data_IF_566906873556
#
_entry.id   IF_566906873556
#
_cell.length_a   1.000
_cell.length_b   1.000
_cell.length_c   1.000
_cell.angle_alpha   90.00
_cell.angle_beta   90.00
_cell.angle_gamma   90.00
#
_symmetry.space_group_name_H-M   'P 1'
#
loop_
_entity.id
_entity.type
_entity.pdbx_description
1 polymer ?
#
# COMPACT_ATOMS: atom_id res chain seq x y z
N UNK A 1 12.70 23.77 29.47
CA UNK A 1 11.46 23.64 28.91
C UNK A 1 10.44 23.94 30.33
N UNK A 2 9.91 25.13 30.78
CA UNK A 2 9.10 25.17 31.77
C UNK A 2 8.16 24.30 32.24
N UNK A 3 8.01 24.07 33.59
CA UNK A 3 7.10 23.05 33.98
C UNK A 3 5.47 22.97 33.15
N UNK A 4 4.77 23.93 33.01
CA UNK A 4 3.58 24.22 31.94
C UNK A 4 3.75 24.51 30.57
N UNK A 5 4.89 24.34 30.27
CA UNK A 5 5.02 24.66 28.52
C UNK A 5 5.18 23.07 28.11
N UNK A 6 4.69 23.37 26.75
CA UNK A 6 4.60 22.14 26.01
C UNK A 6 5.35 22.72 24.64
N UNK A 7 5.91 21.77 24.16
CA UNK A 7 7.17 22.29 22.91
C UNK A 7 6.79 21.75 21.85
N UNK A 8 5.98 22.55 20.71
CA UNK A 8 5.50 21.21 19.59
C UNK A 8 6.77 21.52 18.17
N UNK A 9 6.85 20.59 17.90
CA UNK A 9 7.59 20.97 16.13
C UNK A 9 7.45 21.64 15.21
N UNK A 10 7.78 22.20 14.53
CA UNK A 10 6.57 23.34 13.70
C UNK A 10 6.53 22.61 12.62
N UNK A 11 5.88 21.40 11.97
CA UNK A 11 5.24 20.49 11.50
C UNK A 11 3.76 20.45 12.36
N UNK A 12 4.39 19.77 13.73
CA UNK A 12 3.10 19.67 14.42
C UNK A 12 2.22 21.10 14.63
N UNK A 13 2.79 21.91 15.19
CA UNK A 13 2.16 23.49 15.32
C UNK A 13 1.15 23.77 13.80
N UNK A 14 2.10 23.66 13.12
CA UNK A 14 1.60 23.87 11.65
C UNK A 14 0.12 22.80 11.60
N UNK A 15 0.00 21.57 11.60
CA UNK A 15 -0.98 20.99 11.70
C UNK A 15 -2.19 20.91 12.47
N UNK A 16 -1.82 21.60 13.80
CA UNK A 16 -2.42 21.92 14.93
C UNK A 16 -3.17 23.69 14.95
N UNK A 17 -2.33 24.28 14.32
CA UNK A 17 -3.27 25.34 13.83
C UNK A 17 -2.74 26.01 15.04
N UNK A 18 -1.45 25.66 15.45
CA UNK A 18 -0.76 26.53 16.93
C UNK A 18 -0.06 27.53 16.92
N UNK A 19 -0.21 29.07 17.45
CA UNK A 19 0.61 30.03 17.56
C UNK A 19 1.82 29.65 18.85
N UNK A 20 2.88 30.50 18.68
CA UNK A 20 3.47 30.77 19.76
C UNK A 20 3.32 30.98 20.81
N UNK A 21 3.22 30.82 22.24
CA UNK A 21 2.58 30.61 23.71
C UNK A 21 1.05 31.50 23.93
N UNK A 22 0.04 30.43 22.85
CA UNK A 22 -1.10 30.31 22.69
C UNK A 22 -1.54 29.02 23.72
N UNK A 23 -2.34 29.46 24.76
CA UNK A 23 -2.49 28.68 25.66
C UNK A 23 -3.71 27.58 24.89
N UNK A 24 -3.83 26.55 25.86
CA UNK A 24 -3.88 24.87 25.24
C UNK A 24 -4.58 24.52 26.78
N UNK A 25 -5.82 23.53 26.28
CA UNK A 25 -6.24 22.80 27.53
C UNK A 25 -5.53 21.13 27.22
N UNK A 26 -4.75 20.85 28.28
CA UNK A 26 -3.97 19.30 27.52
C UNK A 26 -4.95 18.66 28.74
N UNK A 27 -5.22 17.34 28.64
CA UNK A 27 -5.32 16.44 29.44
C UNK A 27 -4.71 15.03 28.96
N UNK A 28 -4.37 13.90 29.97
CA UNK A 28 -4.01 12.78 29.73
C UNK A 28 -4.87 11.65 28.71
N UNK A 29 -4.62 11.39 27.53
CA UNK A 29 -5.09 10.57 26.25
C UNK A 29 -4.25 8.64 26.64
N UNK A 30 -5.05 7.79 26.81
CA UNK A 30 -4.99 7.05 26.75
C UNK A 30 -5.29 6.15 25.85
N UNK A 31 -4.84 5.45 24.70
CA UNK A 31 -5.58 4.20 23.71
C UNK A 31 -6.28 3.21 24.30
N UNK A 32 -7.14 3.07 23.57
CA UNK A 32 -8.22 2.17 23.85
C UNK A 32 -7.56 0.43 22.95
N UNK A 33 -7.67 -0.61 23.40
CA UNK A 33 -7.62 -2.01 22.84
C UNK A 33 -7.83 -2.08 20.78
N UNK A 34 -8.47 -1.31 20.66
CA UNK A 34 -8.66 -1.33 19.12
C UNK A 34 -8.06 -0.17 18.22
N UNK A 35 -7.32 0.90 18.87
CA UNK A 35 -6.92 1.72 18.63
C UNK A 35 -4.92 1.12 18.36
N UNK A 36 -4.88 0.75 18.64
CA UNK A 36 -3.75 -0.27 17.73
C UNK A 36 -3.02 -0.11 16.02
N UNK A 37 -2.11 0.44 15.68
CA UNK A 37 -1.99 0.55 14.43
C UNK A 37 -1.43 -1.16 14.11
N UNK A 38 -2.11 -1.37 12.91
CA UNK A 38 -1.63 -2.68 12.24
C UNK A 38 -0.99 -2.16 11.09
N UNK A 39 -1.56 -1.43 10.25
CA UNK A 39 -0.51 -0.72 9.18
C UNK A 39 -1.07 0.79 9.04
N UNK A 40 0.39 1.47 8.60
CA UNK A 40 0.01 2.78 8.37
C UNK A 40 0.37 3.10 6.64
N UNK A 41 -0.24 3.85 6.50
CA UNK A 41 0.55 4.13 4.81
C UNK A 41 1.04 5.59 4.87
N UNK A 42 2.14 6.03 4.05
CA UNK A 42 2.83 7.12 4.34
C UNK A 42 2.81 8.09 3.22
N UNK A 43 2.51 9.39 2.95
CA UNK A 43 2.73 9.79 1.39
C UNK A 43 4.06 10.28 1.91
N UNK A 44 5.16 10.15 1.11
CA UNK A 44 6.73 10.71 1.24
C UNK A 44 7.13 11.84 0.28
N UNK A 45 7.95 12.80 0.59
CA UNK A 45 8.35 13.72 -0.28
C UNK A 45 9.67 14.25 0.29
N UNK A 46 10.50 15.19 -0.21
CA UNK A 46 11.98 15.78 0.07
C UNK A 46 11.57 17.02 0.69
N UNK A 47 11.47 16.65 2.44
CA UNK A 47 11.66 18.04 3.30
C UNK A 47 11.53 19.21 2.17
N UNK A 48 13.27 19.33 1.64
CA UNK A 48 13.51 20.76 0.87
C UNK A 48 13.89 20.68 -0.59
N UNK A 49 14.11 21.31 -1.26
CA UNK A 49 13.85 20.97 -2.99
C UNK A 49 16.11 20.79 -2.62
N UNK A 50 16.72 21.35 -1.34
CA UNK A 50 18.01 20.79 -1.78
C UNK A 50 18.32 19.42 -1.46
N UNK A 51 17.57 18.55 -0.53
CA UNK A 51 17.48 17.61 -0.43
C UNK A 51 17.16 16.35 -0.88
N UNK A 52 16.80 16.84 -2.47
CA UNK A 52 16.37 16.00 -3.53
C UNK A 52 17.50 15.12 -3.80
N UNK A 53 17.33 13.67 -4.09
CA UNK A 53 17.92 13.09 -5.02
C UNK A 53 17.61 12.16 -5.70
N UNK A 54 17.99 11.87 -6.79
CA UNK A 54 17.50 10.70 -7.78
C UNK A 54 18.15 9.29 -7.33
N UNK A 55 18.95 9.10 -6.14
CA UNK A 55 19.30 7.99 -5.75
C UNK A 55 17.86 6.91 -5.42
N UNK A 56 17.88 5.65 -5.69
CA UNK A 56 16.63 4.82 -5.28
C UNK A 56 16.90 4.71 -3.73
N UNK A 57 15.77 5.20 -2.74
CA UNK A 57 15.68 4.75 -1.42
C UNK A 57 14.93 3.18 -0.97
N UNK A 58 15.20 2.79 -0.33
CA UNK A 58 15.15 2.04 -0.13
C UNK A 58 14.19 1.63 1.06
N UNK A 59 12.64 1.47 0.78
CA UNK A 59 11.53 1.77 1.57
C UNK A 59 11.57 0.62 2.63
N UNK A 60 12.30 -0.67 2.78
CA UNK A 60 12.59 -1.64 3.65
C UNK A 60 12.74 -0.98 4.89
N UNK A 61 14.68 -0.20 4.35
CA UNK A 61 15.08 0.10 5.25
C UNK A 61 14.58 1.19 6.11
N UNK A 62 13.27 2.22 5.15
CA UNK A 62 13.16 3.15 5.65
C UNK A 62 11.94 2.68 7.33
N UNK A 63 11.28 1.14 6.52
CA UNK A 63 10.17 1.18 7.08
C UNK A 63 10.60 0.50 8.29
N UNK A 64 11.53 0.57 8.90
CA UNK A 64 12.58 -0.37 9.97
C UNK A 64 12.92 0.73 10.76
N UNK A 65 13.68 1.62 10.51
CA UNK A 65 13.87 2.88 10.79
C UNK A 65 13.05 3.73 11.27
N UNK A 66 11.51 3.92 10.65
CA UNK A 66 10.55 4.51 10.85
C UNK A 66 9.92 3.83 12.24
N UNK A 67 9.81 2.22 12.24
CA UNK A 67 9.07 1.69 13.32
C UNK A 67 10.44 1.58 14.57
N UNK A 68 11.26 1.28 14.45
CA UNK A 68 12.45 1.65 15.32
C UNK A 68 12.36 3.31 16.59
N UNK A 69 11.90 4.26 15.32
CA UNK A 69 12.14 5.72 16.10
C UNK A 69 10.52 6.28 16.37
N UNK A 70 9.61 5.56 16.02
CA UNK A 70 8.25 5.91 16.20
C UNK A 70 7.42 5.00 17.23
N UNK A 71 8.06 3.69 17.67
CA UNK A 71 7.45 2.88 18.27
C UNK A 71 6.58 3.34 19.33
N UNK A 72 5.31 2.82 19.68
CA UNK A 72 5.03 3.74 20.40
C UNK A 72 4.15 4.99 20.73
N UNK A 73 4.16 6.20 19.26
CA UNK A 73 4.01 7.10 19.38
C UNK A 73 2.50 6.92 19.11
N UNK A 74 1.62 8.29 19.20
CA UNK A 74 0.59 8.00 18.28
C UNK A 74 0.44 8.88 17.03
N UNK A 75 -0.19 8.45 16.06
CA UNK A 75 -0.64 8.97 14.75
C UNK A 75 -1.72 9.14 14.76
N UNK A 76 -1.91 10.34 13.70
CA UNK A 76 -3.32 10.61 13.18
C UNK A 76 -3.74 10.93 11.51
N UNK A 77 -4.72 10.80 11.28
CA UNK A 77 -4.89 10.15 9.84
C UNK A 77 -4.68 12.04 9.07
N UNK A 78 -3.35 12.41 8.13
CA UNK A 78 -3.62 13.53 7.59
C UNK A 78 -2.12 14.31 8.63
N UNK A 79 -1.97 13.85 9.87
CA UNK A 79 -0.72 14.33 10.11
C UNK A 79 0.61 14.43 9.50
N UNK A 80 1.42 15.74 9.61
CA UNK A 80 2.60 15.76 9.24
C UNK A 80 3.61 15.97 10.21
N UNK A 81 4.86 15.03 9.32
CA UNK A 81 5.88 14.84 10.35
C UNK A 81 7.22 14.93 9.52
N UNK A 82 8.04 15.07 9.97
CA UNK A 82 9.68 14.83 9.41
C UNK A 82 10.55 13.50 9.62
N UNK A 83 10.81 12.76 8.61
CA UNK A 83 11.44 11.59 9.19
C UNK A 83 12.52 11.34 8.39
N UNK A 84 13.94 11.47 9.00
CA UNK A 84 15.19 11.20 8.74
C UNK A 84 15.64 9.54 9.49
N UNK A 85 16.25 9.39 8.11
CA UNK A 85 16.71 8.01 7.71
C UNK A 85 18.31 8.31 7.09
N UNK A 86 19.03 6.80 7.28
CA UNK A 86 19.91 6.83 6.83
C UNK A 86 20.06 5.63 5.40
N UNK A 87 20.65 6.04 4.23
CA UNK A 87 20.62 5.07 3.58
C UNK A 87 21.81 3.91 3.62
N UNK A 88 22.24 2.76 2.75
CA UNK A 88 23.09 1.56 3.00
C UNK A 88 24.30 2.67 3.23
N UNK A 89 24.66 3.68 2.26
CA UNK A 89 25.74 4.69 1.82
C UNK A 89 25.95 5.70 2.87
N UNK A 90 25.51 4.80 4.31
CA UNK A 90 25.43 6.46 4.90
C UNK A 90 25.25 7.45 5.48
N UNK A 91 24.39 7.78 4.14
CA UNK A 91 23.92 9.23 3.97
C UNK A 91 22.38 9.51 4.62
N UNK A 92 22.45 10.62 5.12
CA UNK A 92 21.45 11.00 5.70
C UNK A 92 20.16 12.00 4.92
N UNK A 93 18.77 11.14 4.75
CA UNK A 93 17.62 11.51 4.19
C UNK A 93 16.74 12.17 4.77
N UNK A 94 16.19 13.29 4.49
CA UNK A 94 15.41 13.95 5.37
C UNK A 94 13.78 14.10 5.04
N UNK A 95 12.86 13.45 4.86
CA UNK A 95 11.62 13.35 4.13
C UNK A 95 10.28 14.06 5.24
N UNK A 96 9.67 14.88 4.08
CA UNK A 96 8.35 15.17 4.57
C UNK A 96 7.65 14.00 4.43
N UNK A 97 6.61 13.44 5.69
CA UNK A 97 5.83 12.17 5.92
C UNK A 97 4.40 13.00 5.84
N UNK A 98 3.49 12.45 5.10
CA UNK A 98 2.11 13.01 5.63
C UNK A 98 1.00 11.17 5.53
N UNK A 99 0.68 11.27 6.78
CA UNK A 99 -0.21 10.06 7.56
C UNK A 99 -1.61 9.73 6.56
N UNK A 100 -1.70 9.28 5.06
CA UNK A 100 -2.71 9.00 4.44
C UNK A 100 -3.76 8.03 5.17
N UNK A 101 -3.40 6.78 5.74
CA UNK A 101 -4.38 5.58 6.07
C UNK A 101 -3.33 4.95 7.04
N UNK A 102 -4.45 4.75 8.27
CA UNK A 102 -4.26 4.26 9.20
C UNK A 102 -5.01 2.93 8.86
N UNK A 103 -4.60 1.41 9.22
CA UNK A 103 -5.31 0.25 10.17
C UNK A 103 -5.25 0.10 11.09
N UNK A 104 -5.93 -0.27 11.67
CA UNK A 104 -6.64 -0.78 13.08
C UNK A 104 -6.45 -2.24 13.24
N UNK A 105 -5.42 -2.48 14.38
CA UNK A 105 -5.29 -3.82 14.70
C UNK A 105 -6.89 -4.26 15.88
N UNK A 106 -7.42 -5.33 15.92
CA UNK A 106 -8.15 -5.98 16.68
C UNK A 106 -7.73 -6.73 17.32
N UNK A 107 -7.14 -6.78 18.49
CA UNK A 107 -6.13 -7.69 19.73
C UNK A 107 -6.88 -8.69 20.20
N UNK A 108 -7.79 -8.55 19.87
CA UNK A 108 -9.52 -9.66 20.51
C UNK A 108 -9.20 -11.21 19.50
N UNK A 109 -9.29 -10.34 18.27
CA UNK A 109 -9.42 -11.64 16.96
C UNK A 109 -7.99 -12.64 17.11
N UNK A 110 -7.01 -11.71 17.52
CA UNK A 110 -5.58 -12.33 17.33
C UNK A 110 -5.59 -13.21 18.79
N UNK A 111 -6.51 -13.45 19.67
CA UNK A 111 -6.38 -14.39 20.93
C UNK A 111 -7.06 -15.66 20.84
N UNK A 112 -7.93 -15.83 19.79
CA UNK A 112 -8.92 -16.88 19.34
C UNK A 112 -8.04 -17.42 18.21
N UNK A 113 -7.71 -18.54 18.77
CA UNK A 113 -7.11 -19.97 17.32
C UNK A 113 -8.37 -20.23 16.58
N UNK A 114 -9.77 -20.50 16.81
CA UNK A 114 -10.76 -20.84 16.13
C UNK A 114 -11.26 -19.96 15.55
N UNK A 115 -10.75 -18.85 15.13
CA UNK A 115 -11.44 -17.47 14.27
C UNK A 115 -10.12 -17.21 13.13
N UNK A 116 -10.95 -18.44 12.16
CA UNK A 116 -10.30 -18.50 10.57
C UNK A 116 -10.73 -17.57 9.54
N UNK A 117 -11.03 -16.16 10.28
CA UNK A 117 -11.68 -15.10 9.08
C UNK A 117 -10.65 -14.13 9.40
N UNK A 118 -9.90 -13.78 8.74
CA UNK A 118 -8.79 -12.52 8.50
C UNK A 118 -9.30 -11.86 9.45
N UNK A 119 -8.63 -10.82 10.68
CA UNK A 119 -8.57 -9.75 11.23
C UNK A 119 -8.85 -8.84 10.11
N UNK A 120 -10.29 -8.54 10.04
CA UNK A 120 -10.66 -7.28 8.81
C UNK A 120 -9.91 -5.87 9.23
N UNK A 121 -8.62 -5.58 8.52
CA UNK A 121 -8.28 -4.41 8.71
C UNK A 121 -9.33 -3.32 8.44
N UNK A 122 -9.64 -2.78 9.96
CA UNK A 122 -10.44 -1.19 9.88
C UNK A 122 -9.80 0.05 9.73
N UNK A 123 -10.44 0.84 9.06
CA UNK A 123 -9.56 2.37 9.00
C UNK A 123 -10.02 3.10 10.37
N UNK A 124 -8.76 3.32 11.10
CA UNK A 124 -9.30 4.01 11.93
C UNK A 124 -8.59 5.76 12.12
N UNK A 125 -8.77 6.80 12.59
CA UNK A 125 -8.48 8.45 12.24
C UNK A 125 -7.14 8.28 13.04
N UNK A 126 -6.95 7.76 14.23
CA UNK A 126 -5.98 7.52 14.99
C UNK A 126 -5.39 6.61 15.70
N UNK A 127 -4.54 6.40 15.94
CA UNK A 127 -3.87 5.00 16.81
C UNK A 127 -2.16 5.06 17.34
N UNK A 128 -1.85 4.24 18.34
CA UNK A 128 -0.69 3.81 18.56
C UNK A 128 0.07 3.02 17.71
N UNK A 129 1.27 3.63 17.16
CA UNK A 129 2.16 2.40 16.19
C UNK A 129 2.58 1.42 17.52
N UNK A 130 2.25 0.08 17.12
CA UNK A 130 3.29 -0.85 17.82
C UNK A 130 4.66 -1.04 16.99
N UNK A 131 5.56 -2.08 17.22
CA UNK A 131 6.71 -2.31 17.28
C UNK A 131 6.52 -2.88 15.75
N UNK A 132 5.30 -4.19 15.73
CA UNK A 132 5.29 -5.11 14.37
C UNK A 132 4.08 -4.74 13.75
N UNK A 133 3.81 -3.27 13.25
CA UNK A 133 3.10 -2.37 12.35
C UNK A 133 3.91 -2.30 11.04
N UNK A 134 3.11 -2.99 9.94
CA UNK A 134 3.46 -2.85 8.82
C UNK A 134 3.40 -1.30 8.25
N UNK A 135 4.37 -0.57 7.98
CA UNK A 135 4.91 1.01 7.59
C UNK A 135 4.81 0.69 5.76
N UNK A 136 4.18 1.25 5.00
CA UNK A 136 3.81 1.49 3.48
C UNK A 136 4.35 3.04 3.52
N UNK A 137 4.98 2.91 2.31
CA UNK A 137 5.39 4.40 1.80
C UNK A 137 4.94 4.13 0.08
N UNK A 138 3.97 5.72 0.44
CA UNK A 138 3.88 6.11 -1.01
C UNK A 138 4.57 7.33 -1.73
N UNK A 139 4.73 7.43 -2.99
CA UNK A 139 5.40 8.48 -3.38
C UNK A 139 4.07 9.98 -3.29
N UNK A 140 4.26 10.86 -3.17
CA UNK A 140 3.79 12.35 -3.41
C UNK A 140 3.36 12.10 -4.69
N UNK A 141 2.51 12.88 -5.54
CA UNK A 141 2.32 13.19 -6.28
C UNK A 141 3.19 14.58 -7.26
N UNK A 142 3.88 14.25 -8.26
CA UNK A 142 5.09 15.03 -9.02
C UNK A 142 6.19 14.70 -8.09
N UNK A 143 6.67 14.68 -6.84
CA UNK A 143 7.79 14.31 -6.55
C UNK A 143 8.56 13.54 -7.51
N UNK A 144 10.24 13.78 -6.76
CA UNK A 144 11.27 12.94 -7.92
C UNK A 144 11.17 12.23 -6.87
N UNK A 145 11.09 11.82 -5.84
CA UNK A 145 10.98 10.49 -5.13
C UNK A 145 11.31 8.76 -5.23
N UNK A 146 12.51 8.48 -5.76
CA UNK A 146 12.46 6.68 -6.15
C UNK A 146 12.57 6.09 -5.20
N UNK A 147 10.99 5.45 -5.09
CA UNK A 147 11.01 4.49 -3.65
C UNK A 147 11.22 2.87 -4.45
N UNK A 148 12.51 1.84 -3.84
CA UNK A 148 12.59 0.87 -4.03
C UNK A 148 12.07 -0.23 -2.84
N UNK A 149 12.14 -1.67 -3.41
CA UNK A 149 11.47 -2.32 -1.67
C UNK A 149 10.29 -2.96 -1.78
N UNK A 150 9.74 -3.74 -0.50
CA UNK A 150 8.49 -4.02 -0.26
C UNK A 150 7.29 -3.37 -0.02
N UNK A 151 8.14 -2.48 0.96
CA UNK A 151 7.39 -1.78 1.92
C UNK A 151 6.56 -0.02 0.82
N UNK A 152 7.19 -0.43 -0.53
CA UNK A 152 6.26 0.71 -1.68
C UNK A 152 5.04 0.34 -1.73
N UNK A 153 3.90 1.59 -1.20
CA UNK A 153 2.70 1.57 -2.25
C UNK A 153 2.31 1.51 -3.35
N UNK A 154 1.61 0.27 -4.40
CA UNK A 154 1.48 0.76 -5.16
C UNK A 154 0.79 2.02 -5.64
N UNK A 155 1.54 2.76 -6.71
CA UNK A 155 0.51 3.51 -7.35
C UNK A 155 -0.76 3.40 -7.59
N UNK A 156 -1.39 4.76 -7.06
CA UNK A 156 -2.77 5.09 -6.78
C UNK A 156 -3.48 5.01 -8.41
N UNK A 157 -4.77 3.88 -8.21
CA UNK A 157 -5.63 4.07 -9.75
C UNK A 157 -6.37 3.13 -9.40
N UNK A 158 -6.65 2.09 -8.47
CA UNK A 158 -8.17 1.09 -8.42
C UNK A 158 -8.47 1.04 -6.91
N UNK A 159 -9.64 1.13 -6.84
CA UNK A 159 -10.39 1.26 -5.31
C UNK A 159 -9.88 -0.11 -4.52
N UNK A 160 -9.76 0.14 -3.21
CA UNK A 160 -8.31 -0.21 -2.39
C UNK A 160 -9.21 -1.90 -1.99
N UNK A 161 -10.45 -2.34 -2.09
CA UNK A 161 -10.77 -3.54 -2.56
C UNK A 161 -9.97 -4.78 -3.01
N UNK A 162 -9.02 -4.34 -4.00
CA UNK A 162 -8.21 -4.99 -5.36
C UNK A 162 -6.67 -5.32 -4.18
N UNK A 163 -6.47 -4.11 -3.44
CA UNK A 163 -5.14 -4.56 -2.68
C UNK A 163 -4.99 -5.76 -1.67
N UNK A 164 -5.93 -6.19 -0.95
CA UNK A 164 -5.71 -7.65 -0.38
C UNK A 164 -5.58 -8.66 -1.33
N UNK A 165 -5.87 -8.58 -1.89
CA UNK A 165 -5.80 -10.06 -3.58
C UNK A 165 -4.15 -9.90 -3.73
N UNK A 166 -3.58 -8.70 -3.88
CA UNK A 166 -2.17 -8.28 -4.26
C UNK A 166 -0.88 -8.97 -3.44
N UNK A 167 -1.43 -8.23 -2.10
CA UNK A 167 -0.46 -8.53 -1.05
C UNK A 167 -0.78 -10.08 -0.57
N UNK A 168 -1.33 -11.20 -0.78
CA UNK A 168 -1.37 -13.08 -0.45
C UNK A 168 -0.76 -13.44 -1.37
N UNK A 169 0.05 -12.60 -2.89
CA UNK A 169 0.65 -13.40 -3.59
C UNK A 169 2.02 -12.43 -4.03
N UNK A 170 3.01 -12.55 -3.42
CA UNK A 170 4.16 -12.64 -3.38
C UNK A 170 4.94 -12.83 -4.23
N UNK A 171 5.25 -12.25 -5.19
CA UNK A 171 6.07 -13.16 -6.78
C UNK A 171 7.17 -13.91 -6.26
N UNK A 172 7.99 -13.37 -4.98
CA UNK A 172 9.53 -14.07 -4.62
C UNK A 172 9.30 -15.22 -3.75
N UNK A 173 7.79 -15.89 -3.69
CA UNK A 173 7.84 -16.84 -2.88
C UNK A 173 7.49 -17.83 -3.96
N UNK A 174 7.10 -17.60 -5.43
CA UNK A 174 6.74 -18.81 -6.15
C UNK A 174 7.83 -19.18 -6.93
N UNK A 175 8.88 -18.16 -7.51
CA UNK A 175 10.25 -18.97 -7.93
C UNK A 175 11.32 -19.69 -6.83
N UNK A 176 11.13 -19.45 -5.74
CA UNK A 176 11.76 -20.56 -4.41
C UNK A 176 10.91 -21.83 -3.91
N UNK A 177 9.58 -22.00 -4.71
CA UNK A 177 8.62 -23.20 -4.57
C UNK A 177 8.50 -23.84 -6.21
N UNK A 178 9.05 -23.12 -7.12
CA UNK A 178 9.31 -23.77 -8.64
C UNK A 178 7.23 -24.07 -9.28
N UNK A 179 6.66 -23.15 -8.49
CA UNK A 179 5.49 -22.98 -9.29
C UNK A 179 5.28 -22.01 -10.52
N UNK A 180 4.84 -22.40 -11.33
CA UNK A 180 4.56 -21.44 -12.59
C UNK A 180 3.29 -21.04 -12.14
N UNK A 181 3.47 -19.65 -12.55
CA UNK A 181 2.15 -18.58 -12.59
C UNK A 181 1.09 -19.36 -13.29
N UNK A 182 -0.31 -19.14 -12.96
CA UNK A 182 -1.40 -19.83 -13.75
C UNK A 182 -1.87 -19.05 -14.59
N UNK A 183 -1.14 -19.81 -16.01
CA UNK A 183 -1.29 -18.81 -17.34
C UNK A 183 -3.11 -18.58 -17.65
N UNK A 184 -4.02 -18.86 -17.00
CA UNK A 184 -5.73 -18.70 -17.13
C UNK A 184 -6.50 -19.94 -16.50
N UNK A 185 -7.37 -19.25 -15.99
CA UNK A 185 -9.17 -19.87 -15.45
C UNK A 185 -9.42 -20.19 -16.33
N UNK A 186 -10.43 -21.42 -16.50
CA UNK A 186 -11.01 -22.17 -17.52
C UNK A 186 -12.16 -22.09 -16.44
N UNK A 187 -13.45 -21.58 -16.60
CA UNK A 187 -14.79 -21.33 -15.64
C UNK A 187 -15.98 -22.45 -17.31
N UNK A 188 -16.50 -23.59 -16.53
CA UNK A 188 -17.38 -24.46 -16.90
C UNK A 188 -18.93 -24.76 -16.38
N UNK A 189 -20.02 -24.67 -17.09
CA UNK A 189 -20.83 -25.02 -16.66
C UNK A 189 -22.29 -24.42 -17.06
N UNK A 190 -23.41 -24.81 -17.11
CA UNK A 190 -25.33 -25.04 -17.60
C UNK A 190 -24.88 -23.55 -18.21
N UNK A 191 -26.10 -23.25 -19.61
CA UNK A 191 -26.05 -21.91 -19.33
C UNK A 191 -26.62 -21.07 -18.99
N UNK A 192 -26.61 -19.59 -18.80
CA UNK A 192 -27.15 -18.64 -17.72
C UNK A 192 -26.49 -19.03 -16.42
N UNK A 193 -25.70 -19.40 -15.94
CA UNK A 193 -24.59 -19.75 -14.82
C UNK A 193 -23.79 -18.47 -14.27
N UNK A 194 -23.95 -17.13 -15.09
CA UNK A 194 -22.97 -15.95 -14.86
C UNK A 194 -21.96 -16.15 -15.01
N UNK A 195 -21.27 -17.16 -15.64
CA UNK A 195 -19.69 -17.34 -16.01
C UNK A 195 -19.26 -16.04 -16.99
N UNK A 196 -19.83 -15.61 -18.02
CA UNK A 196 -19.40 -14.82 -18.66
C UNK A 196 -19.55 -13.18 -18.20
N UNK A 197 -20.30 -13.00 -16.66
CA UNK A 197 -20.53 -11.78 -16.46
C UNK A 197 -19.77 -11.82 -14.91
N UNK A 198 -19.25 -13.16 -14.68
CA UNK A 198 -18.18 -13.18 -13.57
C UNK A 198 -16.91 -12.56 -14.07
N UNK A 199 -16.24 -13.59 -15.09
CA UNK A 199 -15.08 -12.79 -15.81
C UNK A 199 -14.97 -11.82 -16.67
N UNK A 200 -16.14 -11.05 -16.66
CA UNK A 200 -16.10 -9.48 -16.97
C UNK A 200 -16.24 -8.41 -16.03
N UNK A 201 -16.76 -9.34 -15.05
CA UNK A 201 -16.76 -8.36 -13.76
C UNK A 201 -15.26 -8.49 -12.87
N UNK A 202 -14.62 -9.37 -13.48
CA UNK A 202 -12.99 -9.73 -12.27
C UNK A 202 -12.57 -8.89 -13.23
N UNK A 203 -12.35 -9.28 -14.44
CA UNK A 203 -11.32 -7.98 -15.23
C UNK A 203 -11.96 -6.47 -15.15
N UNK A 204 -12.83 -6.10 -14.85
CA UNK A 204 -13.29 -4.79 -14.62
C UNK A 204 -12.49 -4.43 -12.99
N UNK A 205 -12.88 -5.44 -12.46
CA UNK A 205 -11.80 -5.20 -10.97
C UNK A 205 -10.83 -5.21 -10.96
N UNK A 206 -10.21 -5.99 -11.34
CA UNK A 206 -8.63 -5.92 -11.98
C UNK A 206 -7.93 -4.87 -12.10
N UNK A 207 -8.62 -4.10 -13.85
CA UNK A 207 -8.30 -3.06 -14.38
C UNK A 207 -7.43 -4.18 -15.30
N UNK A 208 -7.95 -4.89 -15.57
CA UNK A 208 -7.46 -5.97 -16.60
C UNK A 208 -8.18 -5.04 -18.61
N UNK A 209 -7.19 -5.74 -19.15
CA UNK A 209 -8.06 -5.00 -20.41
C UNK A 209 -9.23 -6.22 -20.25
N UNK A 210 -10.39 -5.45 -21.13
CA UNK A 210 -11.35 -6.49 -21.13
C UNK A 210 -11.37 -7.13 -21.78
N UNK A 211 -11.87 -8.73 -21.29
CA UNK A 211 -12.32 -9.97 -21.73
C UNK A 211 -12.34 -9.81 -23.20
N UNK A 212 -11.53 -10.54 -23.88
CA UNK A 212 -11.78 -10.89 -25.15
C UNK A 212 -12.51 -12.04 -25.49
N UNK A 213 -14.15 -11.58 -26.00
CA UNK A 213 -14.87 -12.82 -26.04
C UNK A 213 -14.59 -13.49 -27.39
N UNK A 214 -13.79 -14.65 -27.74
CA UNK A 214 -13.98 -15.14 -28.76
C UNK A 214 -14.18 -16.40 -28.89
N UNK A 215 -15.76 -16.47 -29.76
CA UNK A 215 -16.37 -17.62 -30.48
C UNK A 215 -15.56 -18.55 -30.49
N UNK A 216 -15.38 -19.61 -29.86
CA UNK A 216 -14.84 -20.80 -30.95
C UNK A 216 -15.04 -20.65 -32.37
N UNK A 217 -16.04 -20.70 -32.90
CA UNK A 217 -15.53 -21.10 -34.36
C UNK A 217 -15.17 -19.63 -35.41
N UNK A 218 -15.02 -18.53 -34.57
CA UNK A 218 -14.27 -17.21 -35.07
C UNK A 218 -12.68 -17.80 -34.82
N UNK A 219 -12.07 -18.37 -34.57
CA UNK A 219 -10.98 -18.88 -34.30
C UNK A 219 -10.33 -20.00 -34.76
N UNK A 220 -11.06 -20.83 -35.65
CA UNK A 220 -10.84 -21.51 -36.65
C UNK A 220 -11.03 -21.19 -37.94
N UNK A 221 -11.88 -20.10 -38.45
CA UNK A 221 -11.65 -19.25 -39.55
C UNK A 221 -10.10 -18.99 -39.58
N UNK A 222 -9.92 -17.92 -38.82
CA UNK A 222 -8.92 -17.28 -39.06
C UNK A 222 -7.51 -18.20 -38.94
N UNK A 223 -7.03 -19.70 -38.22
CA UNK A 223 -6.37 -20.05 -38.92
C UNK A 223 -6.25 -20.89 -40.04
N UNK A 224 -7.85 -21.67 -40.33
CA UNK A 224 -7.64 -21.39 -41.64
C UNK A 224 -7.27 -20.67 -42.77
N UNK A 225 -8.10 -19.35 -42.63
CA UNK A 225 -7.74 -18.42 -43.94
C UNK A 225 -6.61 -18.02 -43.53
N UNK A 226 -5.40 -17.92 -42.43
CA UNK A 226 -4.06 -17.90 -42.51
C UNK A 226 -3.55 -18.94 -42.69
N UNK A 227 -3.74 -20.73 -43.36
CA UNK A 227 -3.30 -21.17 -43.49
C UNK A 227 -3.21 -21.30 -45.01
N UNK A 228 -4.24 -21.04 -45.96
CA UNK A 228 -4.54 -20.68 -47.12
C UNK A 228 -4.18 -19.99 -47.53
N UNK A 229 -3.66 -18.55 -46.77
CA UNK A 229 -3.02 -17.43 -47.38
C UNK A 229 -1.59 -17.27 -48.11
N UNK A 230 -0.77 -18.15 -46.59
CA UNK A 230 0.82 -18.62 -46.83
C UNK A 230 1.06 -19.98 -48.38
N UNK A 231 -0.27 -20.76 -48.67
CA UNK A 231 0.07 -21.62 -49.73
C UNK A 231 0.05 -21.25 -50.93
N UNK A 232 -0.61 -19.87 -51.58
CA UNK A 232 -0.56 -19.39 -52.55
C UNK A 232 0.50 -18.27 -53.26
N UNK A 233 1.94 -18.49 -53.02
CA UNK A 233 2.80 -17.82 -53.19
C UNK A 233 3.79 -18.81 -53.73
N UNK A 234 3.86 -18.88 -55.45
CA UNK A 234 4.69 -19.54 -55.59
C UNK A 234 4.58 -18.97 -57.39
N UNK A 235 5.57 -18.24 -57.39
CA UNK A 235 5.85 -17.80 -59.03
C UNK A 235 6.88 -19.15 -59.75
#
# INVERSE_FOLDING_TARGET
>A
MRADEIAFAMPQRKWATLSLDQEIDAQPFTFQNNEYIGSITLNADFQTKKSQTSEPLNADMMAREFSMQFSGQAFTKGELLVFRFEDEKKKAHTLALTVITIQGLDLNAATNPNASKSAKSFDINAGQLLPNSAVIFDKAEGSMLNLVGKSKGLEYGLPFGMHLLKHRFNSSTFTRRGMKHVRGILLYGPPGTGKTLMARQIGKMLNAREPKIVNGPQILDKLVLRLFSTRNYVP
#
